data_IF_511093208572
#
_entry.id   IF_511093208572
#
_cell.length_a   1.000
_cell.length_b   1.000
_cell.length_c   1.000
_cell.angle_alpha   90.00
_cell.angle_beta   90.00
_cell.angle_gamma   90.00
#
_symmetry.space_group_name_H-M   'P 1'
#
loop_
_entity.id
_entity.type
_entity.pdbx_description
1 polymer ?
#
# COMPACT_ATOMS: atom_id res chain seq x y z
N UNK A 1 0.94 -6.07 -27.80
CA UNK A 1 0.82 -4.53 -28.01
C UNK A 1 0.70 -4.34 -28.98
N UNK A 2 -0.34 -3.38 -29.47
CA UNK A 2 -0.19 -2.78 -30.88
C UNK A 2 0.83 -2.25 -31.73
N UNK A 3 1.44 -3.05 -32.70
CA UNK A 3 3.27 -2.67 -33.18
C UNK A 3 4.14 -3.36 -33.02
N UNK A 4 4.14 -4.01 -32.08
CA UNK A 4 5.43 -4.84 -31.79
C UNK A 4 5.30 -6.46 -31.97
N UNK A 5 6.41 -6.69 -32.87
CA UNK A 5 6.29 -7.71 -33.33
C UNK A 5 6.59 -8.90 -33.28
N UNK A 6 6.70 -10.28 -32.76
CA UNK A 6 6.92 -11.34 -31.93
C UNK A 6 8.50 -11.15 -31.81
N UNK A 7 9.20 -11.18 -33.00
CA UNK A 7 10.53 -10.77 -33.36
C UNK A 7 11.32 -9.55 -32.82
N UNK A 8 10.44 -8.39 -32.53
CA UNK A 8 11.25 -7.57 -31.70
C UNK A 8 10.72 -7.31 -29.69
N UNK A 9 9.72 -8.49 -29.84
CA UNK A 9 9.33 -8.43 -28.17
C UNK A 9 10.71 -9.65 -27.97
N UNK A 10 10.86 -10.26 -28.36
CA UNK A 10 12.09 -10.80 -28.27
C UNK A 10 13.77 -10.68 -28.05
N UNK A 11 13.69 -9.95 -29.01
CA UNK A 11 15.22 -8.79 -28.67
C UNK A 11 15.07 -8.09 -27.60
N UNK A 12 13.48 -7.63 -27.38
CA UNK A 12 13.36 -6.50 -25.77
C UNK A 12 13.64 -7.16 -24.72
N UNK A 13 13.10 -8.64 -24.43
CA UNK A 13 13.32 -9.24 -23.59
C UNK A 13 14.91 -9.87 -23.36
N UNK A 14 15.25 -10.15 -24.59
CA UNK A 14 16.41 -10.76 -24.31
C UNK A 14 17.80 -9.56 -23.64
N UNK A 15 17.46 -8.43 -24.42
CA UNK A 15 18.29 -7.80 -23.91
C UNK A 15 18.02 -6.67 -22.50
N UNK A 16 16.76 -7.10 -21.65
CA UNK A 16 16.38 -6.77 -20.39
C UNK A 16 16.97 -8.09 -19.72
N UNK A 17 16.80 -9.08 -20.04
CA UNK A 17 17.14 -10.28 -19.51
C UNK A 17 18.90 -10.07 -18.82
N UNK A 18 19.82 -9.15 -19.49
CA UNK A 18 21.09 -9.25 -19.44
C UNK A 18 21.28 -7.83 -18.26
N UNK A 19 20.81 -6.95 -17.82
CA UNK A 19 20.10 -5.70 -17.01
C UNK A 19 19.62 -6.77 -15.46
N UNK A 20 18.85 -7.68 -15.72
CA UNK A 20 17.66 -7.83 -14.55
C UNK A 20 18.31 -9.22 -14.20
N UNK A 21 19.10 -9.57 -12.74
CA UNK A 21 18.92 -11.11 -12.48
C UNK A 21 17.58 -11.89 -12.26
N UNK A 22 17.15 -12.23 -13.10
CA UNK A 22 15.99 -13.22 -13.32
C UNK A 22 16.32 -14.78 -12.91
N UNK A 23 17.26 -14.77 -12.36
CA UNK A 23 17.67 -16.00 -12.47
C UNK A 23 17.78 -16.77 -11.14
N UNK A 24 18.35 -18.60 -10.57
CA UNK A 24 18.14 -18.76 -8.93
C UNK A 24 19.36 -18.72 -8.60
N UNK A 25 19.74 -18.17 -7.15
CA UNK A 25 20.65 -17.45 -6.54
C UNK A 25 20.32 -18.44 -5.05
N UNK A 26 21.54 -18.39 -4.46
CA UNK A 26 21.38 -18.96 -2.98
C UNK A 26 20.18 -18.16 -1.98
N UNK A 27 19.94 -19.09 -0.97
CA UNK A 27 19.00 -18.35 0.06
C UNK A 27 20.30 -17.32 0.81
N UNK A 28 21.70 -17.39 0.58
CA UNK A 28 22.28 -16.52 1.56
C UNK A 28 22.26 -15.14 1.03
N UNK A 29 22.28 -15.46 -0.67
CA UNK A 29 22.33 -13.90 -0.97
C UNK A 29 21.34 -13.31 -1.13
N UNK A 30 19.98 -14.22 -0.91
CA UNK A 30 18.77 -13.43 -0.53
C UNK A 30 18.80 -12.73 1.02
N UNK A 31 19.16 -13.69 1.30
CA UNK A 31 18.93 -13.08 3.08
C UNK A 31 19.52 -11.90 3.35
N UNK A 32 20.97 -11.96 2.53
CA UNK A 32 21.98 -10.60 3.00
C UNK A 32 21.26 -9.30 1.53
N UNK A 33 20.30 -9.60 0.52
CA UNK A 33 19.83 -8.42 -0.04
C UNK A 33 18.70 -8.00 1.00
N UNK A 34 17.80 -8.82 1.65
CA UNK A 34 16.65 -8.69 2.36
C UNK A 34 17.43 -7.98 3.79
N UNK A 35 18.36 -8.04 4.40
CA UNK A 35 19.20 -7.25 5.71
C UNK A 35 18.82 -5.99 5.37
N UNK A 36 19.08 -5.32 4.00
CA UNK A 36 19.30 -4.29 3.20
C UNK A 36 17.94 -3.64 3.09
N UNK A 37 17.02 -4.24 3.32
CA UNK A 37 15.49 -3.53 2.85
C UNK A 37 15.31 -2.29 3.77
N UNK A 38 14.92 -1.23 3.46
CA UNK A 38 14.58 -0.41 4.35
C UNK A 38 12.89 -0.33 4.79
N UNK A 39 13.25 -0.45 6.01
CA UNK A 39 11.77 -0.06 6.72
C UNK A 39 11.01 0.99 7.63
N UNK A 40 10.01 1.10 6.96
CA UNK A 40 9.23 2.86 7.54
C UNK A 40 9.01 3.01 8.92
N UNK A 41 9.10 3.65 9.81
CA UNK A 41 8.73 3.75 11.15
C UNK A 41 7.17 4.58 10.96
N UNK A 42 6.47 3.47 11.81
CA UNK A 42 4.93 3.82 12.03
C UNK A 42 5.04 4.92 13.12
N UNK A 43 5.78 5.76 13.61
CA UNK A 43 6.22 6.76 14.75
C UNK A 43 5.91 6.01 16.00
N UNK A 44 5.51 4.95 16.23
CA UNK A 44 5.45 4.28 17.73
C UNK A 44 6.23 2.97 17.67
N UNK A 45 6.45 3.00 18.97
CA UNK A 45 7.94 1.85 19.45
C UNK A 45 7.94 0.69 19.45
N UNK A 46 5.88 0.58 20.05
CA UNK A 46 5.53 -0.30 20.21
C UNK A 46 5.03 -1.51 18.93
N UNK A 47 4.73 -0.66 17.87
CA UNK A 47 4.25 -0.75 16.72
C UNK A 47 5.04 -1.34 15.83
N UNK A 48 6.69 -0.66 15.84
CA UNK A 48 7.67 -0.84 15.11
C UNK A 48 8.12 -1.88 15.63
N UNK A 49 8.49 -2.29 16.90
CA UNK A 49 8.50 -3.45 17.61
C UNK A 49 8.07 -5.11 17.12
N UNK A 50 6.25 -4.80 17.03
CA UNK A 50 5.62 -5.66 16.30
C UNK A 50 5.81 -6.28 15.15
N UNK A 51 6.10 -5.15 14.16
CA UNK A 51 6.44 -5.37 12.68
C UNK A 51 7.91 -5.85 12.31
N UNK A 52 8.90 -5.93 13.34
CA UNK A 52 10.29 -6.40 13.44
C UNK A 52 11.22 -4.68 12.75
N UNK A 53 10.66 -3.96 12.88
CA UNK A 53 11.08 -2.43 12.69
C UNK A 53 10.41 -1.46 11.78
N UNK A 54 9.22 -1.76 11.60
CA UNK A 54 8.40 -0.86 10.48
C UNK A 54 7.67 -1.22 9.42
N UNK A 55 7.02 -0.57 8.81
CA UNK A 55 6.47 -1.17 7.32
C UNK A 55 7.47 -1.06 6.23
N UNK A 56 7.80 -2.66 5.83
CA UNK A 56 8.69 -3.02 4.51
C UNK A 56 8.28 -2.17 3.51
N UNK A 57 9.44 -2.45 2.71
CA UNK A 57 9.86 -1.39 1.43
C UNK A 57 9.38 -2.68 0.50
N UNK A 58 9.27 -2.60 -0.99
CA UNK A 58 8.91 -3.66 -1.66
C UNK A 58 7.98 -4.79 -1.26
N UNK A 59 7.02 -4.50 -0.47
CA UNK A 59 5.84 -4.91 -0.38
C UNK A 59 4.26 -4.48 -0.17
N UNK A 60 3.38 -5.06 0.05
CA UNK A 60 2.08 -4.64 0.39
C UNK A 60 2.16 -4.48 1.68
N UNK A 61 1.71 -3.96 2.57
CA UNK A 61 1.04 -3.83 3.73
C UNK A 61 -0.36 -3.76 3.76
N UNK A 62 -1.23 -4.27 4.19
CA UNK A 62 -2.85 -4.58 4.30
C UNK A 62 -3.32 -3.57 5.58
N UNK A 63 -3.83 -2.47 5.99
CA UNK A 63 -4.02 -2.56 7.34
C UNK A 63 -5.84 -2.19 7.29
N UNK A 64 -6.40 -3.27 7.93
CA UNK A 64 -7.68 -3.12 8.13
C UNK A 64 -8.24 -3.14 9.38
N UNK A 65 -9.66 -2.66 9.57
CA UNK A 65 -10.52 -2.60 10.46
C UNK A 65 -11.87 -1.74 10.58
N UNK A 66 -12.36 -1.86 11.23
CA UNK A 66 -13.72 -1.31 11.42
C UNK A 66 -13.66 0.32 11.43
N UNK A 67 -15.03 0.76 11.35
CA UNK A 67 -14.48 2.68 11.22
C UNK A 67 -14.28 3.59 12.18
N UNK A 68 -13.58 4.45 12.23
CA UNK A 68 -12.76 5.25 13.48
C UNK A 68 -11.83 3.68 14.29
N UNK A 69 -11.16 3.05 13.65
CA UNK A 69 -10.22 2.41 14.45
C UNK A 69 -8.78 3.02 14.05
N UNK A 70 -8.58 4.14 13.25
CA UNK A 70 -7.46 5.05 12.69
C UNK A 70 -6.75 4.79 11.34
N UNK A 71 -6.96 4.25 10.62
CA UNK A 71 -6.13 3.59 9.22
C UNK A 71 -5.68 4.66 8.74
N UNK A 72 -6.68 5.67 8.21
CA UNK A 72 -6.53 6.71 7.83
C UNK A 72 -5.59 8.11 8.95
N UNK A 73 -4.92 7.68 9.90
CA UNK A 73 -4.45 8.44 10.90
C UNK A 73 -2.81 8.04 10.78
N UNK A 74 -2.66 6.55 10.48
CA UNK A 74 -1.48 5.86 10.58
C UNK A 74 -1.18 6.21 9.47
N UNK A 75 -1.98 6.25 8.04
CA UNK A 75 -1.66 6.46 6.62
C UNK A 75 -0.60 8.18 6.93
N UNK A 76 -1.76 9.04 7.51
CA UNK A 76 -1.28 10.24 7.25
C UNK A 76 0.34 10.39 7.81
N UNK A 77 0.14 9.75 9.13
CA UNK A 77 1.69 9.73 10.08
C UNK A 77 2.67 8.85 8.79
N UNK A 78 2.68 7.93 8.50
CA UNK A 78 3.81 7.12 7.42
C UNK A 78 4.04 8.35 5.82
N UNK A 79 3.15 8.90 5.75
CA UNK A 79 3.28 10.06 4.77
C UNK A 79 4.22 11.07 4.45
N UNK A 80 4.19 11.11 6.04
CA UNK A 80 5.37 12.32 6.80
C UNK A 80 6.94 11.24 7.41
N UNK A 81 6.63 9.93 7.54
CA UNK A 81 7.99 9.35 8.39
C UNK A 81 8.43 9.10 7.33
N UNK A 82 7.90 8.75 6.17
CA UNK A 82 8.38 7.99 4.96
C UNK A 82 9.73 9.03 4.44
N UNK A 83 9.43 10.21 4.67
CA UNK A 83 10.65 11.22 4.18
C UNK A 83 11.38 11.20 5.01
N UNK A 84 11.38 10.99 6.49
CA UNK A 84 12.64 11.03 7.10
C UNK A 84 14.08 10.69 6.98
N UNK A 85 14.97 10.80 6.86
CA UNK A 85 16.17 10.32 7.29
C UNK A 85 16.30 8.59 7.24
N UNK A 86 17.01 7.98 6.43
CA UNK A 86 17.25 6.80 7.16
C UNK A 86 17.91 5.90 7.93
N UNK A 87 19.10 7.10 8.69
CA UNK A 87 19.39 6.83 10.50
C UNK A 87 18.05 7.03 10.87
N UNK A 88 17.15 7.47 11.16
CA UNK A 88 15.51 7.76 11.75
C UNK A 88 14.14 6.81 11.28
N UNK A 89 15.19 5.77 10.09
CA UNK A 89 13.98 4.83 10.02
C UNK A 89 13.06 5.25 9.08
N UNK A 90 13.49 6.40 8.11
CA UNK A 90 12.37 6.68 7.17
C UNK A 90 12.87 6.05 5.58
N UNK A 91 12.72 6.37 4.61
CA UNK A 91 12.70 6.38 3.19
C UNK A 91 13.53 7.16 2.43
N UNK A 92 13.65 8.37 3.09
CA UNK A 92 14.35 9.43 2.29
C UNK A 92 13.98 9.91 0.58
N UNK A 93 12.59 9.39 1.04
CA UNK A 93 11.89 9.68 -0.44
C UNK A 93 10.62 10.79 -0.06
N UNK A 94 9.61 10.90 -1.50
CA UNK A 94 8.63 11.20 -1.54
C UNK A 94 7.20 10.37 -1.14
N UNK A 95 6.29 10.80 -1.02
CA UNK A 95 5.06 9.83 -0.75
C UNK A 95 4.03 10.09 -1.81
N UNK A 96 3.30 9.26 -2.42
CA UNK A 96 1.99 8.99 -3.33
C UNK A 96 0.68 8.63 -2.74
N UNK A 97 0.01 9.20 -2.51
CA UNK A 97 -1.35 9.13 -2.20
C UNK A 97 -2.25 9.22 -2.59
N UNK A 98 -3.26 8.19 -2.76
CA UNK A 98 -4.39 7.58 -3.95
C UNK A 98 -5.75 7.41 -2.82
N UNK A 99 -6.52 8.53 -2.63
CA UNK A 99 -7.60 8.48 -1.65
C UNK A 99 -8.57 8.50 -2.58
N UNK A 100 -9.28 7.38 -1.76
CA UNK A 100 -11.07 7.23 -2.64
C UNK A 100 -11.82 7.42 -1.78
N UNK A 101 -12.04 7.73 -0.06
CA UNK A 101 -12.51 8.46 0.60
C UNK A 101 -13.04 9.58 0.63
N UNK A 102 -11.76 10.54 0.58
CA UNK A 102 -12.50 12.07 0.74
C UNK A 102 -11.77 12.47 1.89
N UNK A 103 -11.04 11.21 2.85
CA UNK A 103 -10.53 11.49 4.12
C UNK A 103 -9.00 12.30 3.98
N UNK A 104 -8.40 12.82 3.25
CA UNK A 104 -7.12 12.96 3.35
C UNK A 104 -7.16 14.67 3.60
N UNK A 105 -6.72 14.88 5.05
CA UNK A 105 -6.47 16.07 5.63
C UNK A 105 -5.37 16.47 5.93
N UNK A 106 -4.54 17.57 4.81
CA UNK A 106 -3.24 18.13 5.35
C UNK A 106 -2.38 18.19 6.50
N UNK A 107 -3.86 19.28 6.84
CA UNK A 107 -3.64 19.56 8.97
C UNK A 107 -2.88 18.32 9.45
N UNK A 108 -3.11 17.07 9.56
CA UNK A 108 -2.64 16.30 10.01
C UNK A 108 -1.17 15.80 9.76
N UNK A 109 -1.01 16.19 8.40
CA UNK A 109 0.74 15.97 8.02
C UNK A 109 1.77 17.05 9.09
N UNK A 110 0.63 18.00 8.89
CA UNK A 110 1.46 19.54 9.43
C UNK A 110 1.83 18.94 11.42
N UNK A 111 1.28 18.40 11.62
CA UNK A 111 0.63 18.20 13.25
C UNK A 111 2.17 17.27 12.97
N UNK A 112 2.15 15.76 12.70
CA UNK A 112 3.06 15.22 12.72
C UNK A 112 4.32 15.78 12.45
N UNK A 113 4.40 16.56 10.93
CA UNK A 113 5.82 16.96 10.92
C UNK A 113 6.32 17.76 12.06
N UNK A 114 5.56 18.62 12.73
CA UNK A 114 5.81 19.70 14.14
C UNK A 114 6.84 18.51 15.03
N UNK A 115 5.82 17.46 15.24
CA UNK A 115 6.95 16.15 15.92
C UNK A 115 7.68 15.90 15.51
N UNK A 116 8.19 15.74 14.13
CA UNK A 116 9.49 15.88 13.76
C UNK A 116 10.77 16.58 13.73
N UNK A 117 9.90 17.98 13.91
CA UNK A 117 10.81 19.34 13.75
C UNK A 117 11.29 19.13 12.21
N UNK A 118 10.14 19.05 10.98
CA UNK A 118 10.38 19.06 9.98
C UNK A 118 9.56 20.29 9.20
N UNK A 119 10.26 21.03 8.26
CA UNK A 119 10.23 21.86 7.46
C UNK A 119 8.02 21.64 6.67
N UNK A 120 7.26 22.28 7.40
CA UNK A 120 5.88 22.04 7.15
C UNK A 120 5.78 22.55 5.64
N UNK A 121 6.42 22.70 4.69
CA UNK A 121 6.24 22.95 3.30
C UNK A 121 6.92 22.16 3.01
N UNK A 122 7.58 21.44 3.14
CA UNK A 122 8.84 20.82 2.29
C UNK A 122 8.05 19.17 2.29
N UNK A 123 7.40 18.91 3.66
CA UNK A 123 6.59 18.34 4.12
C UNK A 123 5.09 17.98 2.84
N UNK A 124 4.97 19.08 2.77
CA UNK A 124 3.65 18.82 1.98
C UNK A 124 4.13 18.88 0.38
N UNK A 125 5.05 19.81 0.02
CA UNK A 125 5.13 19.63 -1.12
C UNK A 125 5.90 18.06 -1.41
N UNK A 126 6.58 17.46 -0.73
CA UNK A 126 6.78 15.90 -1.24
C UNK A 126 5.80 14.78 -0.85
N UNK A 127 4.53 14.97 -1.05
CA UNK A 127 3.01 14.07 -0.89
C UNK A 127 2.48 14.49 -2.35
N UNK A 128 2.56 13.32 -3.09
CA UNK A 128 1.78 13.89 -4.10
C UNK A 128 0.40 13.18 -4.14
N UNK A 129 -0.81 14.30 -4.22
CA UNK A 129 -2.17 13.49 -3.93
C UNK A 129 -3.25 12.83 -4.93
N UNK A 130 -3.48 12.18 -4.92
CA UNK A 130 -4.70 12.13 -6.13
C UNK A 130 -5.79 11.29 -5.41
N UNK A 131 -7.19 12.03 -5.90
CA UNK A 131 -8.23 11.32 -5.36
C UNK A 131 -8.98 10.64 -6.68
N UNK A 132 -9.29 9.17 -6.58
CA UNK A 132 -9.68 8.75 -7.08
C UNK A 132 -11.72 8.40 -6.61
N UNK A 133 -12.26 8.19 -8.20
CA UNK A 133 -13.59 8.56 -7.87
C UNK A 133 -14.41 7.26 -8.83
N UNK A 134 -13.60 6.61 -9.24
CA UNK A 134 -14.73 4.87 -9.62
C UNK A 134 -12.74 3.95 -9.63
N UNK A 135 -13.33 2.49 -9.79
CA UNK A 135 -12.15 1.66 -10.02
C UNK A 135 -11.13 1.35 -10.92
N UNK A 136 -11.77 2.46 -12.39
CA UNK A 136 -11.43 2.36 -13.74
C UNK A 136 -9.82 3.88 -13.64
N UNK A 137 -10.25 4.76 -12.44
CA UNK A 137 -9.89 5.62 -12.61
C UNK A 137 -8.22 5.38 -11.79
N UNK A 138 -8.55 4.76 -10.45
CA UNK A 138 -7.79 4.26 -9.78
C UNK A 138 -6.66 3.37 -9.88
N UNK A 139 -7.55 2.74 -11.34
CA UNK A 139 -6.36 1.60 -11.86
C UNK A 139 -5.59 2.43 -12.66
N UNK A 140 -5.91 4.07 -13.50
CA UNK A 140 -5.31 4.47 -14.45
C UNK A 140 -4.09 5.61 -13.59
N UNK A 141 -4.58 5.73 -12.31
CA UNK A 141 -3.53 6.22 -11.53
C UNK A 141 -2.18 5.86 -11.06
N UNK A 142 -2.08 4.22 -11.15
CA UNK A 142 -1.34 3.45 -10.77
C UNK A 142 -0.13 3.73 -12.03
N UNK A 143 -0.84 4.05 -12.95
CA UNK A 143 -0.32 3.99 -14.25
C UNK A 143 0.68 5.27 -14.34
N UNK A 144 0.10 6.82 -13.92
CA UNK A 144 0.36 7.85 -13.44
C UNK A 144 1.70 8.24 -12.49
N UNK A 145 1.48 7.25 -11.78
CA UNK A 145 2.19 6.99 -10.45
C UNK A 145 3.51 6.16 -10.89
N UNK A 146 3.56 5.16 -11.87
CA UNK A 146 5.03 4.72 -12.52
C UNK A 146 5.69 5.49 -12.94
N UNK A 147 5.51 6.68 -13.93
CA UNK A 147 5.83 7.74 -14.32
C UNK A 147 6.43 8.37 -13.64
N UNK A 148 5.55 9.04 -12.62
CA UNK A 148 6.25 9.48 -11.56
C UNK A 148 7.17 9.02 -10.68
N UNK A 149 7.71 7.79 -10.49
CA UNK A 149 8.34 7.24 -9.80
C UNK A 149 9.55 6.81 -10.48
N UNK A 150 9.44 6.82 -11.40
CA UNK A 150 10.56 6.71 -12.99
C UNK A 150 11.54 8.29 -12.99
N UNK A 151 10.74 9.31 -12.43
CA UNK A 151 11.60 10.51 -12.54
C UNK A 151 12.19 11.07 -10.77
N UNK A 152 11.16 10.86 -10.22
CA UNK A 152 11.90 10.97 -8.83
C UNK A 152 11.69 9.73 -7.50
N UNK A 153 12.20 10.16 -6.78
CA UNK A 153 12.30 8.76 -6.10
C UNK A 153 11.24 8.98 -4.84
N UNK A 154 10.39 8.02 -4.91
CA UNK A 154 9.33 7.88 -3.79
C UNK A 154 9.83 6.62 -2.63
N UNK A 155 9.32 6.93 -1.80
CA UNK A 155 9.38 5.86 -0.75
C UNK A 155 8.29 4.90 -0.15
N UNK A 156 6.91 5.62 -0.55
CA UNK A 156 5.68 5.03 -0.27
C UNK A 156 4.94 5.38 -1.09
N UNK A 157 3.77 4.43 -1.71
CA UNK A 157 2.75 4.91 -1.95
C UNK A 157 1.41 4.01 -0.99
N UNK A 158 0.79 4.89 -0.92
CA UNK A 158 -0.83 5.05 0.14
C UNK A 158 -1.66 4.85 -0.39
N UNK A 159 -3.10 3.44 -0.45
CA UNK A 159 -3.93 3.28 -1.03
C UNK A 159 -5.07 3.81 -0.30
N UNK A 160 -6.04 4.84 0.24
CA UNK A 160 -6.97 4.56 1.28
C UNK A 160 -8.30 5.03 1.02
N UNK A 161 -9.26 4.04 -0.01
CA UNK A 161 -9.04 2.66 0.69
C UNK A 161 -9.12 2.17 -0.18
N UNK A 162 -8.36 0.63 -0.43
CA UNK A 162 -8.64 0.11 -1.65
C UNK A 162 -9.63 -1.01 -2.11
N UNK A 163 -10.50 -0.79 -1.21
CA UNK A 163 -11.65 -1.53 -1.41
C UNK A 163 -13.00 -0.77 -1.12
N UNK A 164 -12.82 0.88 -1.29
CA UNK A 164 -14.27 1.74 -0.89
C UNK A 164 -14.56 1.44 -2.57
N UNK A 165 -14.02 2.12 -3.40
CA UNK A 165 -15.00 2.43 -5.07
C UNK A 165 -15.73 0.74 -5.33
N UNK A 166 -14.66 -0.47 -5.28
CA UNK A 166 -15.17 -2.11 -5.75
C UNK A 166 -16.46 -1.87 -4.92
N UNK A 167 -17.10 -1.69 -3.70
CA UNK A 167 -18.45 -1.86 -3.24
C UNK A 167 -19.40 -1.45 -4.21
N UNK A 168 -19.29 0.03 -4.30
CA UNK A 168 -20.53 0.83 -5.23
C UNK A 168 -20.20 0.50 -6.51
N UNK A 169 -19.12 0.37 -7.19
CA UNK A 169 -19.11 -0.18 -8.73
C UNK A 169 -19.29 -0.99 -8.81
N UNK A 170 -19.45 -2.23 -8.29
CA UNK A 170 -19.83 -3.33 -8.60
C UNK A 170 -20.71 -4.01 -7.36
N UNK A 171 -22.22 -4.22 -7.78
CA UNK A 171 -23.15 -4.79 -6.62
C UNK A 171 -23.88 -5.55 -7.32
N UNK A 172 -24.30 -6.20 -6.14
CA UNK A 172 -24.73 -7.85 -6.28
C UNK A 172 -23.87 -9.27 -6.26
N UNK A 173 -24.32 -10.37 -6.73
CA UNK A 173 -23.90 -11.42 -6.27
C UNK A 173 -23.35 -11.72 -8.20
N UNK A 174 -23.74 -11.23 -9.41
CA UNK A 174 -23.95 -11.66 -10.54
C UNK A 174 -22.39 -10.81 -10.83
N UNK A 175 -22.00 -9.56 -10.21
CA UNK A 175 -21.28 -8.94 -10.67
C UNK A 175 -19.58 -9.29 -9.90
N UNK A 176 -19.43 -10.29 -8.44
CA UNK A 176 -18.54 -10.52 -8.00
C UNK A 176 -17.30 -10.92 -8.95
N UNK A 177 -17.22 -12.01 -9.81
CA UNK A 177 -16.04 -12.19 -10.88
C UNK A 177 -15.61 -10.91 -11.11
N UNK A 178 -15.75 -9.88 -11.90
CA UNK A 178 -15.63 -8.94 -12.22
C UNK A 178 -15.20 -8.43 -11.68
N UNK A 179 -15.85 -8.03 -10.72
CA UNK A 179 -14.86 -7.24 -9.02
C UNK A 179 -13.70 -8.40 -8.59
N UNK A 180 -13.72 -9.65 -8.57
CA UNK A 180 -12.46 -9.75 -8.06
C UNK A 180 -11.53 -9.90 -9.42
N UNK A 181 -11.65 -9.69 -10.59
CA UNK A 181 -10.70 -9.87 -11.61
C UNK A 181 -10.15 -8.84 -11.99
N UNK A 182 -10.72 -7.46 -11.52
CA UNK A 182 -10.56 -6.17 -11.36
C UNK A 182 -9.90 -5.91 -10.19
N UNK A 183 -9.99 -5.99 -8.99
CA UNK A 183 -9.20 -6.07 -7.81
C UNK A 183 -8.05 -6.87 -7.91
N UNK A 184 -8.06 -8.42 -8.48
CA UNK A 184 -6.47 -8.73 -8.79
C UNK A 184 -5.82 -8.22 -9.58
N UNK A 185 -5.96 -7.55 -10.70
CA UNK A 185 -5.06 -6.44 -11.74
C UNK A 185 -4.53 -5.23 -11.23
N UNK A 186 -5.55 -5.39 -10.40
CA UNK A 186 -5.05 -3.73 -9.37
C UNK A 186 -4.20 -4.17 -8.07
N UNK A 187 -4.36 -5.04 -7.65
CA UNK A 187 -3.10 -5.61 -6.69
C UNK A 187 -2.16 -5.98 -7.19
N UNK A 188 -2.24 -6.35 -8.30
CA UNK A 188 -0.45 -6.97 -9.15
C UNK A 188 0.13 -5.79 -9.80
N UNK A 189 -0.52 -4.73 -10.50
CA UNK A 189 -0.24 -3.34 -10.18
C UNK A 189 0.67 -2.66 -8.91
N UNK A 190 0.18 -2.77 -8.07
CA UNK A 190 0.52 -2.51 -7.28
C UNK A 190 2.20 -2.94 -6.61
N UNK A 191 1.95 -4.61 -6.72
CA UNK A 191 2.82 -5.35 -5.90
C UNK A 191 3.97 -5.19 -7.26
N UNK A 192 3.80 -5.04 -8.50
CA UNK A 192 5.07 -4.42 -9.45
C UNK A 192 5.57 -3.01 -9.79
N UNK A 193 4.51 -2.25 -8.81
CA UNK A 193 5.12 -1.36 -8.69
C UNK A 193 6.18 -0.76 -7.30
N UNK A 194 5.83 -2.20 -6.51
CA UNK A 194 6.76 -2.46 -4.87
C UNK A 194 7.98 -3.07 -5.48
N UNK A 195 7.91 -3.93 -6.01
CA UNK A 195 9.16 -4.46 -6.98
C UNK A 195 10.09 -4.15 -7.76
N UNK A 196 9.15 -2.81 -8.77
CA UNK A 196 10.14 -2.25 -9.59
C UNK A 196 10.84 -0.90 -9.57
N UNK A 197 10.26 -0.32 -8.15
CA UNK A 197 10.39 0.59 -7.08
C UNK A 197 11.07 0.81 -6.07
N UNK A 198 11.27 -0.42 -5.81
CA UNK A 198 11.26 -0.57 -4.25
C UNK A 198 10.55 0.23 -3.13
N UNK A 199 9.37 0.59 -3.48
CA UNK A 199 8.42 1.18 -2.49
C UNK A 199 7.65 0.53 -1.47
N UNK A 200 7.46 0.94 -0.22
CA UNK A 200 6.57 0.57 0.52
C UNK A 200 4.63 0.82 -0.07
N UNK A 201 4.50 -0.27 -0.02
CA UNK A 201 2.62 0.08 -0.62
C UNK A 201 1.82 -0.23 0.72
N UNK A 202 1.11 0.27 1.21
CA UNK A 202 -0.38 0.57 2.33
C UNK A 202 -1.49 0.50 1.64
N UNK A 203 -2.22 -0.24 2.08
CA UNK A 203 -3.31 -0.52 1.55
C UNK A 203 -4.31 -0.52 3.06
N UNK A 204 -5.62 0.37 2.96
CA UNK A 204 -6.43 0.39 3.98
C UNK A 204 -7.43 -0.42 3.36
N UNK A 205 -8.06 -0.89 4.07
CA UNK A 205 -9.21 -2.11 4.17
C UNK A 205 -10.59 -1.94 4.84
N UNK A 206 -11.63 -2.04 4.59
CA UNK A 206 -12.98 -1.92 5.90
C UNK A 206 -13.09 -3.49 5.89
N UNK A 207 -14.06 -3.55 6.93
CA UNK A 207 -14.32 -5.02 7.14
C UNK A 207 -16.33 -5.21 7.13
N UNK A 208 -16.26 -6.35 6.98
CA UNK A 208 -17.81 -6.48 7.16
C UNK A 208 -18.43 -7.45 7.98
N UNK A 209 -19.33 -7.71 8.60
CA UNK A 209 -19.45 -8.43 9.32
C UNK A 209 -20.24 -9.68 8.53
N UNK A 210 -20.17 -11.11 9.07
CA UNK A 210 -20.27 -12.49 8.36
C UNK A 210 -21.64 -12.53 8.81
N UNK A 211 -22.46 -12.67 8.05
CA UNK A 211 -24.05 -12.79 8.65
C UNK A 211 -24.47 -14.78 8.22
N UNK A 212 -23.59 -15.61 8.31
CA UNK A 212 -23.79 -16.87 8.60
C UNK A 212 -24.33 -18.02 9.62
N UNK A 213 -24.43 -18.72 9.65
CA UNK A 213 -25.45 -19.34 10.95
C UNK A 213 -24.19 -19.75 11.54
N UNK A 214 -22.81 -19.69 11.57
CA UNK A 214 -21.96 -20.30 12.59
C UNK A 214 -21.17 -19.17 12.93
N UNK A 215 -21.49 -18.05 12.99
CA UNK A 215 -21.40 -16.50 13.44
C UNK A 215 -22.10 -16.36 14.96
N UNK A 216 -22.49 -17.38 15.57
CA UNK A 216 -23.26 -17.73 16.86
C UNK A 216 -22.33 -18.23 18.25
N UNK A 217 -20.87 -18.40 16.92
CA UNK A 217 -19.97 -19.23 17.96
C UNK A 217 -18.38 -18.66 18.08
N UNK A 218 -18.80 -17.36 16.97
CA UNK A 218 -17.35 -16.59 16.61
C UNK A 218 -17.75 -15.40 17.48
N UNK A 219 -16.48 -15.13 17.93
CA UNK A 219 -16.45 -14.34 19.40
C UNK A 219 -16.09 -12.88 18.38
N UNK A 220 -15.50 -12.67 16.91
CA UNK A 220 -15.35 -11.52 16.10
C UNK A 220 -16.05 -11.97 14.87
N UNK A 221 -17.08 -11.72 14.36
CA UNK A 221 -17.57 -12.23 13.35
C UNK A 221 -17.27 -11.35 12.21
N UNK A 222 -15.95 -10.96 11.81
CA UNK A 222 -15.83 -9.52 11.17
C UNK A 222 -14.52 -9.82 10.11
N UNK A 223 -15.11 -9.81 8.59
CA UNK A 223 -13.83 -10.88 7.81
C UNK A 223 -13.63 -8.90 6.99
N UNK A 224 -12.62 -9.07 6.76
CA UNK A 224 -12.10 -7.86 5.52
C UNK A 224 -12.52 -8.10 4.11
N UNK A 225 -12.78 -7.14 3.78
CA UNK A 225 -12.89 -7.28 2.02
C UNK A 225 -12.29 -7.76 0.85
N UNK A 226 -12.50 -8.31 -0.44
CA UNK A 226 -11.60 -8.44 -1.15
C UNK A 226 -11.61 -10.05 -1.22
N UNK A 227 -12.16 -11.10 -0.30
CA UNK A 227 -11.77 -12.41 0.16
C UNK A 227 -9.95 -12.86 0.05
N UNK A 228 -10.30 -13.68 -0.87
CA UNK A 228 -8.97 -14.76 -0.81
C UNK A 228 -7.58 -13.82 -1.44
N UNK A 229 -8.17 -12.84 -2.60
CA UNK A 229 -7.47 -12.53 -3.58
C UNK A 229 -7.07 -11.32 -2.92
N UNK A 230 -7.44 -10.15 -2.00
CA UNK A 230 -6.60 -9.20 -1.30
C UNK A 230 -5.87 -10.18 -0.26
N UNK A 231 -5.81 -11.34 0.16
CA UNK A 231 -5.59 -11.97 1.39
C UNK A 231 -3.85 -12.50 0.70
N UNK A 232 -3.98 -13.23 -0.50
CA UNK A 232 -2.55 -13.72 -1.06
C UNK A 232 -1.82 -12.36 -1.57
N UNK A 233 -2.58 -11.52 -1.95
CA UNK A 233 -1.61 -10.23 -2.35
C UNK A 233 -0.62 -8.98 -1.58
N UNK A 234 -1.67 -9.37 -0.27
CA UNK A 234 -0.94 -8.53 0.87
C UNK A 234 -0.33 -9.51 1.60
N UNK A 235 1.25 -8.93 1.71
CA UNK A 235 2.19 -10.02 2.53
C UNK A 235 2.10 -9.72 4.07
N UNK A 236 1.60 -8.70 4.40
CA UNK A 236 1.77 -8.08 5.81
C UNK A 236 0.02 -7.62 6.17
N UNK A 237 -0.49 -7.86 7.16
CA UNK A 237 -1.78 -7.54 7.09
C UNK A 237 -2.32 -7.36 9.09
N UNK A 238 -2.35 -6.15 9.00
CA UNK A 238 -2.68 -5.35 10.71
C UNK A 238 -4.49 -5.54 10.92
N UNK A 239 -4.45 -5.90 11.77
CA UNK A 239 -6.13 -5.79 12.20
C UNK A 239 -6.12 -4.74 13.18
N UNK A 240 -6.71 -3.49 13.03
CA UNK A 240 -7.16 -2.52 13.54
C UNK A 240 -8.61 -2.41 14.88
N UNK A 241 -8.35 -2.70 15.84
CA UNK A 241 -9.73 -3.12 16.87
C UNK A 241 -9.84 -1.37 17.45
N UNK A 242 -10.54 -1.39 17.95
CA UNK A 242 -11.02 -0.11 18.99
C UNK A 242 -10.85 -0.81 20.34
N UNK A 243 -9.99 0.19 21.10
CA UNK A 243 -9.60 -0.62 22.58
C UNK A 243 -10.81 0.40 23.59
N UNK A 244 -10.49 0.25 25.00
CA UNK A 244 -11.49 1.25 25.87
C UNK A 244 -10.61 2.57 25.93
N UNK A 245 -11.87 3.11 26.00
CA UNK A 245 -11.34 4.69 26.08
C UNK A 245 -10.53 5.82 25.08
N UNK A 246 -10.08 6.51 25.27
CA UNK A 246 -8.68 6.77 23.99
C UNK A 246 -7.85 5.70 23.75
N UNK A 247 -7.80 4.69 24.18
CA UNK A 247 -7.17 3.35 23.80
C UNK A 247 -7.35 2.63 22.42
N UNK A 248 -6.80 2.64 21.00
CA UNK A 248 -6.45 2.42 19.95
C UNK A 248 -5.71 0.88 19.62
#
# INVERSE_FOLDING_TARGET
IKGISEAKADKILAEAAKLVPMGFTTATDIHQKRSEIIQLTTGSKELDRLLGGGIETGSITEIFGEFRTGKTQLCHTLAVTCQLPIEHNGGEGKCLYIDTEGTFRPERLLSVAERYKMSKQDVLDNVAYARAYNTDHQTQLLIQASAMMAETRYSLLIVDSATALYRTDYSGRGELSARQMHLARFLRMLLRLADEFGVAVVITNQVVAQVDGAAMFNADPKKPIGGNIMAHASTTRLYLRKGRGETR
#
